data_IF_230399861433
#
_entry.id   IF_230399861433
#
_cell.length_a   1.000
_cell.length_b   1.000
_cell.length_c   1.000
_cell.angle_alpha   90.00
_cell.angle_beta   90.00
_cell.angle_gamma   90.00
#
_symmetry.space_group_name_H-M   'P 1'
#
loop_
_entity.id
_entity.type
_entity.pdbx_description
1 polymer ?
#
# COMPACT_ATOMS: atom_id res chain seq x y z
N UNK A 1 22.79 17.34 0.55
CA UNK A 1 23.16 16.13 0.32
C UNK A 1 23.33 16.42 -1.08
N UNK A 2 24.51 15.60 -1.32
CA UNK A 2 25.25 15.15 -2.89
C UNK A 2 24.45 13.70 -3.38
N UNK A 3 23.81 13.93 -4.57
CA UNK A 3 23.00 12.66 -4.93
C UNK A 3 24.33 11.87 -6.17
N UNK A 4 24.00 10.75 -6.13
CA UNK A 4 24.64 9.85 -6.40
C UNK A 4 25.07 10.04 -8.21
N UNK A 5 26.25 9.84 -8.95
CA UNK A 5 25.89 9.68 -10.04
C UNK A 5 25.07 9.27 -11.07
N UNK A 6 24.66 8.05 -10.57
CA UNK A 6 22.80 7.74 -11.64
C UNK A 6 22.12 8.32 -11.10
N UNK A 7 21.63 8.55 -10.10
CA UNK A 7 20.50 9.74 -9.86
C UNK A 7 20.71 11.23 -10.73
N UNK A 8 21.49 11.58 -10.46
CA UNK A 8 21.78 12.49 -11.49
C UNK A 8 21.70 12.40 -13.11
N UNK A 9 22.45 11.82 -13.61
CA UNK A 9 22.03 10.97 -14.96
C UNK A 9 20.38 11.03 -14.81
N UNK A 10 19.20 10.04 -13.95
CA UNK A 10 17.83 9.71 -14.41
C UNK A 10 17.37 11.12 -14.16
N UNK A 11 17.84 12.51 -13.02
CA UNK A 11 17.30 13.43 -13.03
C UNK A 11 17.20 14.11 -13.94
N UNK A 12 18.00 14.18 -15.32
CA UNK A 12 18.56 14.82 -16.54
C UNK A 12 17.73 14.61 -17.40
N UNK A 13 16.84 13.36 -17.24
CA UNK A 13 15.84 12.96 -17.89
C UNK A 13 14.56 13.74 -17.71
N UNK A 14 13.79 14.21 -16.75
CA UNK A 14 12.90 14.96 -15.98
C UNK A 14 13.09 16.20 -16.20
N UNK A 15 11.95 17.21 -16.66
CA UNK A 15 12.01 18.58 -16.03
C UNK A 15 10.59 18.75 -14.68
N UNK A 16 11.81 19.30 -13.50
CA UNK A 16 10.90 19.18 -12.43
C UNK A 16 9.95 20.35 -12.17
N UNK A 17 9.91 21.77 -13.42
CA UNK A 17 8.66 22.27 -13.58
C UNK A 17 7.54 22.28 -14.50
N UNK A 18 7.84 20.68 -14.91
CA UNK A 18 6.60 20.72 -15.15
C UNK A 18 6.02 19.30 -14.95
N UNK A 19 4.57 19.11 -15.20
CA UNK A 19 3.22 18.11 -14.80
C UNK A 19 3.36 17.23 -16.15
N UNK A 20 3.52 16.21 -15.97
CA UNK A 20 3.17 15.16 -16.79
C UNK A 20 1.69 14.45 -16.84
N UNK A 21 1.41 13.85 -17.68
CA UNK A 21 0.46 12.99 -18.46
C UNK A 21 0.66 11.81 -17.58
N UNK A 22 -0.27 10.97 -16.93
CA UNK A 22 0.12 9.27 -16.23
C UNK A 22 0.83 8.82 -17.22
N UNK A 23 0.74 8.65 -18.30
CA UNK A 23 1.03 7.59 -19.31
C UNK A 23 3.07 7.87 -19.56
N UNK A 24 2.66 9.75 -19.72
CA UNK A 24 4.09 9.75 -19.95
C UNK A 24 4.62 9.77 -18.81
N UNK A 25 4.00 10.23 -17.79
CA UNK A 25 5.04 9.63 -16.05
C UNK A 25 5.48 8.69 -15.54
N UNK A 26 4.60 7.56 -16.40
CA UNK A 26 5.16 6.11 -16.20
C UNK A 26 6.40 5.73 -16.76
N UNK A 27 6.22 5.93 -18.44
CA UNK A 27 7.28 6.14 -18.91
C UNK A 27 8.60 6.43 -19.03
N UNK A 28 8.75 7.55 -18.04
CA UNK A 28 10.22 8.46 -17.70
C UNK A 28 9.63 7.74 -16.76
N UNK A 29 9.40 7.33 -15.11
CA UNK A 29 9.51 6.97 -13.76
C UNK A 29 10.31 5.45 -14.46
N UNK A 30 9.79 4.56 -15.53
CA UNK A 30 10.24 3.56 -15.81
C UNK A 30 11.73 3.92 -16.53
N UNK A 31 12.11 4.44 -17.58
CA UNK A 31 13.57 5.42 -17.72
C UNK A 31 14.30 5.07 -17.31
N UNK A 32 13.49 6.06 -15.60
CA UNK A 32 14.44 6.85 -14.66
C UNK A 32 14.85 5.74 -13.61
N UNK A 33 14.76 4.09 -13.80
CA UNK A 33 14.78 2.88 -13.08
C UNK A 33 16.33 2.38 -13.07
N UNK A 34 17.31 3.01 -12.63
CA UNK A 34 18.67 2.82 -12.77
C UNK A 34 19.64 1.35 -11.71
N UNK A 35 18.80 0.90 -10.79
CA UNK A 35 18.79 -0.29 -10.10
C UNK A 35 19.21 -1.62 -10.36
N UNK A 36 20.03 -2.27 -9.91
CA UNK A 36 20.48 -3.71 -10.02
C UNK A 36 19.12 -4.43 -10.14
N UNK A 37 18.02 -4.50 -9.39
CA UNK A 37 17.01 -5.01 -8.55
C UNK A 37 15.99 -4.52 -9.67
N UNK A 38 14.58 -5.07 -9.56
CA UNK A 38 13.29 -4.76 -9.84
C UNK A 38 13.18 -3.71 -8.85
N UNK A 39 12.67 -2.49 -9.40
CA UNK A 39 12.76 -1.08 -8.30
C UNK A 39 10.81 -1.45 -8.30
N UNK A 40 10.32 -0.73 -7.27
CA UNK A 40 8.71 -0.83 -6.87
C UNK A 40 8.42 0.77 -7.14
N UNK A 41 7.89 0.90 -8.58
CA UNK A 41 6.90 2.23 -8.44
C UNK A 41 5.67 2.49 -7.30
N UNK A 42 5.97 3.58 -6.91
CA UNK A 42 5.18 4.35 -5.56
C UNK A 42 4.65 5.61 -6.72
N UNK A 43 3.51 5.89 -6.00
CA UNK A 43 2.94 6.80 -5.68
C UNK A 43 2.54 7.59 -4.53
N UNK A 44 3.02 8.88 -4.84
CA UNK A 44 2.89 10.21 -3.65
C UNK A 44 1.91 11.17 -3.95
N UNK A 45 0.80 10.94 -2.88
CA UNK A 45 -0.33 12.07 -3.23
C UNK A 45 -0.16 12.63 -1.82
N UNK A 46 0.09 14.52 -1.97
CA UNK A 46 -0.27 15.06 -1.33
C UNK A 46 -1.73 15.74 -1.28
N UNK A 47 -2.13 15.36 -0.23
CA UNK A 47 -3.84 15.87 -0.50
C UNK A 47 -4.24 17.33 0.76
N UNK A 48 -4.99 18.18 0.80
CA UNK A 48 -5.47 19.02 1.42
C UNK A 48 -6.18 18.77 2.75
N UNK A 49 -6.06 16.96 3.08
CA UNK A 49 -7.01 16.69 4.56
C UNK A 49 -5.72 17.18 5.27
N UNK A 50 -6.53 17.68 6.67
CA UNK A 50 -5.29 17.76 7.66
C UNK A 50 -5.24 16.55 8.91
N UNK A 51 -4.19 15.82 8.44
CA UNK A 51 -4.25 14.22 9.52
C UNK A 51 -4.36 14.95 11.06
N UNK A 52 -4.58 16.17 11.51
CA UNK A 52 -4.77 16.22 13.15
C UNK A 52 -6.57 15.86 13.30
N UNK A 53 -7.34 16.07 12.39
CA UNK A 53 -8.31 15.79 12.31
C UNK A 53 -9.32 14.35 12.22
N UNK A 54 -9.26 14.03 13.12
CA UNK A 54 -10.01 12.10 12.91
C UNK A 54 -11.13 11.85 11.94
N UNK A 55 -12.45 13.00 11.64
CA UNK A 55 -12.54 12.97 10.18
C UNK A 55 -11.96 13.16 8.83
N UNK A 56 -10.86 13.81 8.91
CA UNK A 56 -10.08 14.17 7.49
C UNK A 56 -9.15 13.03 7.95
N UNK A 57 -8.86 12.34 8.61
CA UNK A 57 -7.90 10.92 8.46
C UNK A 57 -8.18 9.79 7.11
N UNK A 58 -7.45 10.03 6.16
CA UNK A 58 -7.75 9.07 5.01
C UNK A 58 -7.22 7.28 5.37
N UNK A 59 -7.88 6.65 4.96
CA UNK A 59 -7.72 5.03 5.36
C UNK A 59 -8.73 4.18 5.08
N UNK A 60 -7.82 3.40 3.48
CA UNK A 60 -8.77 2.19 3.12
C UNK A 60 -7.69 1.50 2.14
N UNK A 61 -8.67 0.40 1.81
CA UNK A 61 -7.92 -0.49 0.64
C UNK A 61 -8.16 -0.63 -0.40
N UNK A 62 -7.53 -0.87 -1.60
CA UNK A 62 -7.61 -1.06 -2.95
C UNK A 62 -7.44 -2.60 -3.66
N UNK A 63 -8.08 -3.29 -4.53
CA UNK A 63 -7.53 -4.28 -4.87
C UNK A 63 -7.09 -3.72 -6.53
N UNK A 64 -5.37 -3.48 -6.81
CA UNK A 64 -4.66 -3.32 -8.04
C UNK A 64 -5.36 -4.50 -9.04
N UNK A 65 -5.76 -4.24 -10.20
CA UNK A 65 -5.95 -5.54 -11.16
C UNK A 65 -4.66 -5.90 -11.51
N UNK A 66 -3.52 -5.47 -11.90
CA UNK A 66 -2.19 -6.27 -11.90
C UNK A 66 -1.44 -6.62 -10.62
N UNK A 67 -2.19 -6.51 -9.63
CA UNK A 67 -1.19 -6.50 -8.33
C UNK A 67 0.26 -5.32 -8.14
N UNK A 68 0.74 -6.05 -7.24
CA UNK A 68 1.99 -5.48 -7.01
C UNK A 68 3.26 -5.88 -7.27
N UNK A 69 3.19 -7.21 -7.88
CA UNK A 69 4.59 -7.82 -8.14
C UNK A 69 5.35 -8.56 -7.16
N UNK A 70 4.89 -8.07 -5.53
CA UNK A 70 5.62 -9.35 -4.78
C UNK A 70 4.72 -10.26 -4.33
N UNK A 71 5.27 -11.83 -4.11
CA UNK A 71 4.44 -12.33 -3.39
C UNK A 71 4.23 -12.13 -1.66
N UNK A 72 2.98 -11.81 -1.50
CA UNK A 72 2.57 -11.70 -0.19
C UNK A 72 2.26 -13.11 1.03
N UNK A 73 3.30 -13.05 1.99
CA UNK A 73 2.85 -13.93 2.71
C UNK A 73 1.76 -13.86 3.62
N UNK A 74 0.26 -14.16 4.23
CA UNK A 74 -0.50 -14.06 4.63
C UNK A 74 -0.28 -14.78 6.52
N UNK A 75 -0.67 -14.09 7.44
CA UNK A 75 -0.97 -14.62 8.51
C UNK A 75 -2.69 -14.89 9.28
N UNK A 76 -3.04 -15.38 8.81
CA UNK A 76 -4.39 -15.57 9.71
C UNK A 76 -4.32 -15.74 11.09
N UNK A 77 -5.22 -15.18 11.81
CA UNK A 77 -5.71 -15.46 13.67
C UNK A 77 -7.14 -15.97 13.18
N UNK A 78 -7.40 -17.13 12.92
CA UNK A 78 -9.01 -17.01 13.60
C UNK A 78 -8.83 -18.54 14.91
N UNK A 79 -10.14 -18.99 14.92
CA UNK A 79 -10.53 -20.23 15.76
C UNK A 79 -11.49 -21.16 15.11
N UNK A 80 -11.77 -22.18 15.42
CA UNK A 80 -12.51 -23.45 14.94
C UNK A 80 -12.90 -24.09 13.19
N UNK A 81 -13.71 -24.04 12.53
CA UNK A 81 -13.75 -23.77 10.90
C UNK A 81 -13.15 -22.94 9.93
N UNK A 82 -13.12 -21.92 10.59
CA UNK A 82 -12.20 -20.37 10.01
C UNK A 82 -10.74 -21.02 9.74
N UNK A 83 -10.22 -21.69 10.51
CA UNK A 83 -8.73 -22.26 10.49
C UNK A 83 -8.63 -22.69 9.24
N UNK A 84 -9.64 -23.88 8.84
CA UNK A 84 -9.44 -24.83 7.84
C UNK A 84 -10.00 -24.22 6.31
N UNK A 85 -11.01 -23.13 6.57
CA UNK A 85 -11.19 -21.92 5.50
C UNK A 85 -10.08 -21.24 4.80
N UNK A 86 -9.01 -20.73 5.95
CA UNK A 86 -7.61 -19.73 6.00
C UNK A 86 -6.88 -21.02 5.37
N UNK A 87 -6.95 -21.67 5.47
CA UNK A 87 -5.78 -22.57 5.02
C UNK A 87 -5.62 -23.28 3.10
N UNK A 88 -7.20 -23.61 3.15
CA UNK A 88 -8.04 -23.87 1.86
C UNK A 88 -7.96 -22.61 0.98
N UNK A 89 -7.97 -21.41 1.58
CA UNK A 89 -7.89 -20.07 0.58
C UNK A 89 -6.37 -19.74 0.54
N UNK A 90 -5.52 -20.85 0.82
CA UNK A 90 -4.22 -20.88 0.86
C UNK A 90 -3.13 -19.70 1.35
N UNK A 91 -3.65 -19.06 2.99
CA UNK A 91 -3.14 -18.26 3.76
C UNK A 91 -1.45 -19.09 4.23
N UNK A 92 -0.25 -18.25 4.10
CA UNK A 92 0.47 -18.84 4.51
C UNK A 92 1.05 -19.47 6.13
N UNK A 93 0.43 -18.56 6.73
CA UNK A 93 0.27 -18.87 8.25
C UNK A 93 -1.24 -19.06 8.81
N UNK A 94 -1.37 -20.08 9.50
CA UNK A 94 -2.97 -19.84 10.09
C UNK A 94 -2.89 -20.42 11.89
N UNK A 95 -3.41 -19.51 12.57
CA UNK A 95 -3.29 -20.17 14.11
C UNK A 95 -3.92 -19.28 14.60
N UNK A 96 -4.20 -19.83 16.20
CA UNK A 96 -4.99 -18.95 17.65
C UNK A 96 -3.81 -18.11 18.17
N UNK A 97 -4.28 -18.64 19.09
CA UNK A 97 -3.57 -17.95 20.48
C UNK A 97 -2.03 -18.18 20.92
N UNK A 98 -1.92 -19.76 20.02
CA UNK A 98 -0.93 -20.14 20.46
C UNK A 98 0.84 -19.65 19.63
N UNK A 99 0.30 -19.04 18.41
CA UNK A 99 1.43 -17.84 17.41
C UNK A 99 1.76 -16.60 18.32
N UNK A 100 1.00 -16.32 19.80
CA UNK A 100 1.24 -14.96 20.32
C UNK A 100 2.47 -14.63 21.10
N UNK A 101 2.94 -16.09 21.44
CA UNK A 101 4.78 -16.41 22.20
C UNK A 101 5.54 -16.08 21.34
N UNK A 102 5.03 -16.93 20.43
CA UNK A 102 6.33 -16.82 18.95
C UNK A 102 6.46 -16.05 18.83
N UNK A 103 5.56 -15.07 18.00
CA UNK A 103 5.89 -13.58 18.08
C UNK A 103 6.01 -12.93 19.00
N UNK A 104 6.04 -12.89 20.19
CA UNK A 104 6.12 -11.81 21.12
C UNK A 104 7.58 -12.43 21.76
N UNK A 105 7.47 -13.25 21.93
CA UNK A 105 8.82 -13.89 22.79
C UNK A 105 10.38 -14.18 21.74
N UNK A 106 9.93 -14.52 20.48
CA UNK A 106 10.78 -14.98 19.71
C UNK A 106 11.00 -13.84 18.58
N UNK A 107 10.18 -13.18 18.50
CA UNK A 107 10.05 -12.02 17.51
C UNK A 107 9.89 -12.15 15.95
N UNK A 108 9.01 -13.23 15.99
CA UNK A 108 9.06 -13.77 14.56
C UNK A 108 7.85 -12.94 13.92
N UNK A 109 8.40 -12.48 12.44
CA UNK A 109 7.34 -12.11 11.59
C UNK A 109 8.07 -12.08 10.22
N UNK A 110 8.34 -13.58 9.69
CA UNK A 110 8.03 -13.75 8.61
C UNK A 110 6.66 -13.56 7.72
N UNK A 111 6.12 -12.66 7.76
CA UNK A 111 4.76 -12.09 6.94
C UNK A 111 4.59 -11.13 6.62
N UNK A 112 3.86 -10.82 5.57
CA UNK A 112 3.90 -9.29 5.44
C UNK A 112 2.15 -8.71 5.67
N UNK A 113 1.17 -9.95 5.74
CA UNK A 113 -0.10 -9.01 6.06
C UNK A 113 -0.36 -10.28 7.11
N UNK A 114 -1.20 -9.36 8.29
CA UNK A 114 -2.22 -10.31 8.95
C UNK A 114 -3.60 -10.26 9.18
N UNK A 115 -4.04 -10.89 9.02
CA UNK A 115 -5.86 -10.88 8.94
C UNK A 115 -6.29 -11.86 10.07
N UNK A 116 -7.61 -10.89 10.60
CA UNK A 116 -8.07 -11.62 11.74
C UNK A 116 -9.34 -11.68 12.04
N UNK A 117 -10.05 -12.41 12.63
CA UNK A 117 -11.55 -12.91 12.34
C UNK A 117 -11.82 -11.82 13.76
N UNK A 118 -12.83 -10.75 13.81
CA UNK A 118 -13.60 -10.74 15.15
C UNK A 118 -13.40 -11.05 16.48
N UNK A 119 -13.54 -12.25 16.60
CA UNK A 119 -12.98 -12.77 17.85
C UNK A 119 -12.22 -13.00 18.00
N UNK A 120 -10.94 -12.88 17.50
CA UNK A 120 -9.66 -12.97 17.92
C UNK A 120 -9.06 -11.46 17.62
N UNK A 121 -9.69 -10.57 17.86
CA UNK A 121 -9.00 -9.24 18.33
C UNK A 121 -8.33 -8.76 19.16
N UNK A 122 -9.15 -9.26 20.49
CA UNK A 122 -8.88 -9.14 22.03
C UNK A 122 -7.40 -9.62 22.55
N UNK A 123 -7.25 -10.97 21.48
CA UNK A 123 -6.07 -11.56 21.94
C UNK A 123 -4.60 -11.00 20.66
N UNK A 124 -5.41 -10.80 19.42
CA UNK A 124 -3.90 -9.88 18.82
C UNK A 124 -4.12 -8.59 19.22
N UNK A 125 -4.49 -7.85 20.16
CA UNK A 125 -4.30 -6.86 20.68
C UNK A 125 -3.47 -6.76 21.56
N UNK A 126 -3.32 -7.95 22.24
CA UNK A 126 -1.77 -8.01 23.14
C UNK A 126 -0.63 -7.89 22.32
N UNK A 127 -0.69 -8.16 21.40
CA UNK A 127 1.08 -7.77 20.08
C UNK A 127 0.58 -6.45 19.42
N UNK A 128 -0.16 -5.84 20.08
CA UNK A 128 -0.51 -4.29 19.54
C UNK A 128 1.09 -3.46 19.40
N UNK A 129 1.87 -3.69 20.33
CA UNK A 129 3.03 -3.24 20.35
C UNK A 129 4.42 -3.69 19.67
N UNK A 130 4.20 -4.85 19.28
CA UNK A 130 5.16 -5.43 18.13
C UNK A 130 4.53 -5.00 16.84
N UNK A 131 3.21 -5.54 16.47
CA UNK A 131 2.78 -5.48 14.99
C UNK A 131 2.05 -3.71 14.80
N UNK A 132 2.15 -3.03 15.49
CA UNK A 132 1.67 -1.83 15.71
C UNK A 132 2.91 -0.53 15.02
N UNK A 133 3.87 -0.74 15.25
CA UNK A 133 5.00 0.31 14.89
C UNK A 133 5.36 0.02 13.77
N UNK A 134 5.48 -1.54 13.28
CA UNK A 134 5.21 -2.48 11.78
C UNK A 134 4.20 -2.24 10.48
N UNK A 135 3.35 -1.42 10.94
CA UNK A 135 1.98 -1.23 10.00
C UNK A 135 0.87 -2.45 10.14
N UNK A 136 1.68 -3.79 10.96
CA UNK A 136 0.88 -5.37 10.41
C UNK A 136 -0.30 -5.35 11.50
N UNK A 137 -0.83 -4.26 12.30
CA UNK A 137 -2.00 -5.01 12.72
C UNK A 137 -3.27 -4.87 12.27
N UNK A 138 -3.94 -5.75 12.08
CA UNK A 138 -5.30 -5.78 11.61
C UNK A 138 -6.16 -4.46 11.72
N UNK A 139 -6.95 -4.12 10.74
CA UNK A 139 -8.33 -3.25 10.78
C UNK A 139 -9.21 -3.55 9.87
N UNK A 140 -10.07 -2.74 10.57
CA UNK A 140 -11.59 -3.37 10.04
C UNK A 140 -11.85 -2.28 8.27
N UNK A 141 -11.53 -1.09 8.70
CA UNK A 141 -10.87 -0.16 7.58
C UNK A 141 -10.39 -0.72 6.35
N UNK A 142 -9.03 -1.52 6.46
CA UNK A 142 -8.86 -1.93 5.27
C UNK A 142 -9.50 -3.62 4.90
N UNK A 143 -10.15 -4.02 5.52
CA UNK A 143 -10.59 -5.41 5.42
C UNK A 143 -10.26 -6.33 6.10
N UNK A 144 -8.87 -6.67 6.82
CA UNK A 144 -8.65 -7.33 7.15
C UNK A 144 -8.53 -7.76 8.39
N UNK A 145 -9.94 -7.48 9.41
CA UNK A 145 -11.05 -7.68 10.37
C UNK A 145 -12.08 -8.20 9.85
N UNK A 146 -12.23 -9.53 9.50
CA UNK A 146 -13.55 -10.01 8.76
C UNK A 146 -14.14 -10.92 9.08
N UNK A 147 -15.05 -11.82 8.96
CA UNK A 147 -15.37 -13.05 9.06
C UNK A 147 -15.01 -14.24 7.61
N UNK A 148 -15.48 -13.05 6.91
CA UNK A 148 -14.96 -13.99 5.26
C UNK A 148 -13.33 -13.97 5.15
N UNK A 149 -12.98 -14.57 5.75
CA UNK A 149 -11.40 -15.11 6.00
C UNK A 149 -11.11 -15.49 4.46
N UNK A 150 -11.57 -16.39 3.60
CA UNK A 150 -11.77 -16.81 2.49
C UNK A 150 -11.31 -15.61 1.27
N UNK A 151 -12.22 -14.82 1.16
CA UNK A 151 -12.21 -13.26 0.50
C UNK A 151 -11.09 -12.78 0.93
N UNK A 152 -10.66 -12.26 2.10
CA UNK A 152 -9.74 -11.67 2.47
C UNK A 152 -8.30 -12.03 2.32
N UNK A 153 -8.47 -13.25 2.15
CA UNK A 153 -6.76 -13.73 1.99
C UNK A 153 -6.32 -13.99 0.20
N UNK A 154 -7.59 -14.50 -0.37
CA UNK A 154 -7.97 -13.66 -1.83
C UNK A 154 -7.16 -12.94 -2.58
N UNK A 155 -8.13 -11.70 -1.48
CA UNK A 155 -7.60 -10.40 -2.54
C UNK A 155 -6.73 -9.71 -2.04
N UNK A 156 -5.75 -10.24 -0.98
CA UNK A 156 -4.51 -9.63 -0.25
C UNK A 156 -3.50 -10.72 -1.24
N UNK A 157 -3.80 -11.81 -1.86
CA UNK A 157 -3.14 -12.51 -2.90
C UNK A 157 -2.78 -11.85 -4.07
N UNK A 158 -4.38 -11.66 -5.20
CA UNK A 158 -4.61 -10.73 -5.67
C UNK A 158 -3.85 -9.19 -5.94
N UNK A 159 -3.35 -9.11 -5.01
CA UNK A 159 -2.84 -7.81 -4.89
C UNK A 159 -3.25 -6.43 -4.23
N UNK A 160 -4.04 -6.35 -2.86
CA UNK A 160 -5.22 -5.68 -2.22
C UNK A 160 -4.26 -5.21 -1.18
N UNK A 161 -4.05 -3.25 -1.79
CA UNK A 161 -3.06 -2.61 -0.64
C UNK A 161 -3.61 -1.77 0.24
N UNK A 162 -3.26 -1.34 1.20
CA UNK A 162 -3.91 -0.56 2.04
C UNK A 162 -3.38 0.86 2.04
N UNK A 163 -4.17 2.27 1.86
CA UNK A 163 -3.44 3.00 1.84
C UNK A 163 -4.18 4.14 2.80
N UNK A 164 -2.89 5.06 3.68
CA UNK A 164 -3.10 5.82 4.63
C UNK A 164 -2.67 7.10 4.51
N UNK A 165 -3.41 8.01 4.84
CA UNK A 165 -3.13 9.73 5.10
C UNK A 165 -1.58 9.09 6.18
N UNK A 166 -0.95 10.17 6.37
CA UNK A 166 0.60 10.33 6.90
C UNK A 166 0.43 11.79 8.09
N UNK A 167 1.21 11.70 8.44
CA UNK A 167 1.35 13.34 9.38
C UNK A 167 1.80 14.58 8.62
N UNK A 168 2.45 14.55 7.51
CA UNK A 168 2.77 14.82 6.39
C UNK A 168 1.57 15.56 5.41
N UNK A 169 -0.01 15.06 5.36
CA UNK A 169 -1.05 15.05 4.71
C UNK A 169 -0.64 14.65 3.55
N UNK A 170 0.46 13.32 3.07
CA UNK A 170 0.87 12.57 1.88
C UNK A 170 0.20 11.21 1.95
N UNK A 171 -0.34 10.61 1.40
CA UNK A 171 -0.73 9.04 0.64
C UNK A 171 0.53 8.66 -0.09
N UNK A 172 1.61 7.42 0.56
CA UNK A 172 2.13 7.02 0.20
C UNK A 172 2.03 5.29 -0.48
N UNK A 173 1.98 5.28 -1.49
CA UNK A 173 1.30 3.48 -2.29
C UNK A 173 2.34 3.33 -2.92
N UNK A 174 2.38 2.19 -3.51
CA UNK A 174 3.66 1.37 -4.13
C UNK A 174 2.16 0.90 -5.35
N UNK A 175 2.47 0.84 -6.59
CA UNK A 175 1.60 0.48 -7.48
C UNK A 175 1.87 -0.43 -8.81
N UNK A 176 3.33 -1.18 -8.89
CA UNK A 176 3.68 -2.04 -9.52
C UNK A 176 5.45 -2.47 -9.47
N UNK A 177 5.78 -3.23 -10.59
CA UNK A 177 7.10 -3.24 -10.26
C UNK A 177 7.68 -2.72 -11.60
N UNK A 178 9.16 -2.37 -11.39
CA UNK A 178 9.64 -1.90 -12.83
C UNK A 178 9.75 -2.68 -14.13
N UNK A 179 9.40 -3.47 -13.78
CA UNK A 179 9.62 -4.96 -14.78
C UNK A 179 7.83 -4.71 -15.48
N UNK A 180 6.94 -4.36 -14.60
CA UNK A 180 5.71 -3.86 -15.58
C UNK A 180 5.76 -3.71 -17.05
N UNK A 181 4.32 -3.55 -17.45
CA UNK A 181 4.22 -2.99 -18.53
C UNK A 181 3.58 -1.60 -18.19
N UNK A 182 3.99 -0.68 -19.23
CA UNK A 182 3.11 0.63 -18.93
C UNK A 182 1.75 0.91 -18.94
N UNK A 183 1.25 -0.03 -19.28
CA UNK A 183 -0.28 -0.20 -19.40
C UNK A 183 -0.65 -0.91 -18.10
N UNK A 184 -0.20 -1.96 -17.70
CA UNK A 184 -0.41 -2.44 -16.25
C UNK A 184 -0.70 -1.60 -14.77
N UNK A 185 0.97 -0.94 -15.11
CA UNK A 185 0.86 0.85 -14.43
C UNK A 185 -0.29 1.48 -14.60
N UNK A 186 -0.64 1.87 -15.63
CA UNK A 186 -1.12 2.74 -15.47
C UNK A 186 -2.55 2.02 -14.89
N UNK A 187 -3.42 1.00 -15.51
CA UNK A 187 -4.54 0.53 -14.78
C UNK A 187 -4.45 0.28 -13.47
N UNK A 188 -3.13 0.05 -12.85
CA UNK A 188 -3.11 -0.19 -11.13
C UNK A 188 -3.29 1.61 -10.72
N UNK A 189 -2.43 2.93 -11.16
CA UNK A 189 -2.49 3.67 -11.17
C UNK A 189 -4.14 4.35 -11.18
N UNK A 190 -5.14 3.80 -11.97
CA UNK A 190 -6.00 4.81 -12.07
C UNK A 190 -7.58 3.94 -11.48
N UNK A 191 -6.57 2.74 -11.40
CA UNK A 191 -7.78 2.51 -10.12
C UNK A 191 -7.78 2.57 -8.46
N UNK A 192 -6.25 2.69 -8.24
CA UNK A 192 -5.68 3.66 -6.65
C UNK A 192 -6.13 4.97 -6.77
N UNK A 193 -5.78 5.84 -8.09
CA UNK A 193 -6.64 7.41 -8.24
C UNK A 193 -8.38 7.49 -8.02
N UNK A 194 -8.81 6.41 -8.78
CA UNK A 194 -10.31 6.30 -8.30
C UNK A 194 -10.92 6.32 -6.88
N UNK A 195 -9.97 5.25 -6.09
CA UNK A 195 -10.61 4.80 -5.21
C UNK A 195 -10.18 6.22 -3.30
N UNK A 196 -8.92 6.86 -4.14
CA UNK A 196 -8.44 7.69 -3.52
C UNK A 196 -9.34 8.90 -3.53
N UNK A 197 -9.84 9.50 -4.97
CA UNK A 197 -11.28 10.43 -5.24
C UNK A 197 -12.67 9.66 -4.51
N UNK A 198 -12.70 8.73 -4.30
CA UNK A 198 -14.21 8.19 -3.65
C UNK A 198 -14.15 8.31 -2.35
N UNK A 199 -12.99 8.20 -1.55
CA UNK A 199 -12.21 8.26 -0.21
C UNK A 199 -12.32 9.68 -0.11
N UNK A 200 -12.54 10.71 -0.65
CA UNK A 200 -12.52 12.32 -0.40
C UNK A 200 -13.47 12.87 1.27
N UNK A 201 -13.15 13.21 2.53
CA UNK A 201 -13.75 13.24 3.04
C UNK A 201 -14.61 14.54 3.00
N UNK A 202 -15.94 14.68 3.36
CA UNK A 202 -16.37 15.88 3.30
C UNK A 202 -16.42 16.95 3.88
N UNK A 203 -15.83 16.68 5.02
CA UNK A 203 -15.37 18.10 5.33
C UNK A 203 -14.36 18.83 5.09
N UNK A 204 -13.16 18.22 3.93
CA UNK A 204 -12.51 18.76 3.16
C UNK A 204 -12.60 19.80 1.80
N UNK A 205 -12.41 20.92 2.61
CA UNK A 205 -12.84 22.23 1.49
C UNK A 205 -11.47 22.57 1.28
N UNK A 206 -11.87 22.90 -0.02
CA UNK A 206 -11.03 23.90 -1.16
C UNK A 206 -10.48 22.16 -2.06
N UNK A 207 -9.51 21.93 -2.91
CA UNK A 207 -8.28 21.65 -3.67
C UNK A 207 -7.78 20.34 -3.09
N UNK A 208 -8.64 19.09 -3.32
CA UNK A 208 -8.34 17.73 -2.54
C UNK A 208 -6.84 17.05 -2.92
N UNK A 209 -7.00 17.13 -4.04
CA UNK A 209 -5.66 16.44 -4.21
C UNK A 209 -4.80 17.44 -4.80
N UNK A 210 -3.56 18.23 -4.12
CA UNK A 210 -2.60 18.89 -4.42
C UNK A 210 -1.64 18.61 -5.06
N UNK A 211 -0.71 17.60 -4.96
CA UNK A 211 0.13 17.19 -6.22
C UNK A 211 0.21 15.49 -5.92
N UNK A 212 0.47 14.83 -6.89
CA UNK A 212 0.70 13.75 -7.20
C UNK A 212 2.55 13.71 -8.00
N UNK A 213 2.96 12.48 -6.95
CA UNK A 213 4.41 12.43 -7.80
C UNK A 213 4.51 10.56 -7.88
N UNK A 214 4.56 10.39 -9.38
CA UNK A 214 5.35 9.05 -9.50
C UNK A 214 6.97 9.35 -9.15
N UNK A 215 7.62 7.89 -8.22
CA UNK A 215 9.18 7.57 -8.55
C UNK A 215 9.17 6.42 -8.34
N UNK A 216 10.43 5.82 -8.74
CA UNK A 216 11.07 4.28 -8.47
C UNK A 216 11.48 4.23 -7.42
N UNK A 217 12.24 2.89 -6.80
CA UNK A 217 12.96 3.24 -4.99
C UNK A 217 14.04 3.48 -5.24
N UNK A 218 15.05 4.23 -5.98
CA UNK A 218 16.44 5.08 -6.36
C UNK A 218 16.03 6.34 -7.50
N UNK A 219 14.92 6.24 -8.23
CA UNK A 219 14.48 7.21 -8.91
C UNK A 219 14.21 8.59 -8.60
N UNK A 220 14.69 9.31 -9.44
CA UNK A 220 13.84 11.18 -8.67
C UNK A 220 12.27 10.87 -9.27
N UNK A 221 11.49 11.78 -8.83
CA UNK A 221 10.24 11.98 -8.18
C UNK A 221 10.05 12.69 -9.83
N UNK A 222 8.80 12.03 -10.22
CA UNK A 222 8.29 12.64 -12.18
C UNK A 222 6.65 13.13 -11.24
N UNK A 223 6.02 14.47 -11.80
CA UNK A 223 4.81 14.97 -11.01
C UNK A 223 4.13 14.69 -12.38
N UNK A 224 2.96 14.44 -11.78
CA UNK A 224 1.89 13.95 -12.55
C UNK A 224 0.78 15.13 -12.51
N UNK A 225 -0.26 15.69 -13.61
CA UNK A 225 -1.35 16.54 -13.42
C UNK A 225 -2.38 16.05 -12.59
N UNK A 226 -2.11 17.15 -11.45
CA UNK A 226 -3.39 16.46 -10.14
C UNK A 226 -5.02 16.74 -10.60
N UNK A 227 -5.17 18.44 -11.75
CA UNK A 227 -6.23 18.31 -11.82
C UNK A 227 -7.06 17.26 -12.71
N UNK A 228 -6.81 16.12 -12.81
CA UNK A 228 -7.43 15.29 -13.74
C UNK A 228 -8.72 14.30 -12.70
N UNK A 229 -7.99 14.42 -11.39
CA UNK A 229 -8.50 13.79 -10.50
C UNK A 229 -9.62 13.99 -9.42
#
# INVERSE_FOLDING_TARGET
MKHGKKYLEAAKLIDKTQQYEAADAIALVKKSATAKFDETVEVHIKTGCDSRHADQQIRGAVVLPNGTGKTVKVLVFAKGTKLDEAQAAGADFVGGEELIPKIQNEGWLDFDVVVATPDMMGVVERLGKVLGPKGLMPNPKAGTVTMDVTKAVNDIKAGKIEYRLDKANIIHVPVGKASFSEEQLEQNFNALMDAIAKAKPSSVKGQYLKSITLATTMGPGVKVVANKY
#
